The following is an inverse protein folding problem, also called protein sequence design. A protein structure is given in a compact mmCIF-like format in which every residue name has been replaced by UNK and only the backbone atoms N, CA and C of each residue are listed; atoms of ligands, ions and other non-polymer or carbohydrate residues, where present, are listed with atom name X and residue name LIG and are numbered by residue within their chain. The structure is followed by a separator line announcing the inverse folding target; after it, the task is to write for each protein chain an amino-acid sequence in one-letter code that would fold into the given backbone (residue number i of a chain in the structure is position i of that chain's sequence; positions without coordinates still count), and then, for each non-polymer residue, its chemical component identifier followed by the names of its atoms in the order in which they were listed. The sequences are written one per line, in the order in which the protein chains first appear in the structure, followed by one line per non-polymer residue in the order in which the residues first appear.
data_IF_511816347463
#
_entry.id   IF_511816347463
#
_cell.length_a   1.000
_cell.length_b   1.000
_cell.length_c   1.000
_cell.angle_alpha   90.00
_cell.angle_beta   90.00
_cell.angle_gamma   90.00
#
_symmetry.space_group_name_H-M   'P 1'
#
loop_
_entity.id
_entity.type
_entity.pdbx_description
1 polymer ?
#
# COMPACT_ATOMS: atom_id res chain seq x y z
N UNK A 1 8.88 11.85 -10.03
CA UNK A 1 9.65 13.35 -9.50
C UNK A 1 11.08 12.91 -8.43
N UNK A 2 10.69 11.83 -7.56
CA UNK A 2 12.08 11.36 -6.78
C UNK A 2 13.25 11.45 -7.43
N UNK A 3 13.12 10.84 -8.32
CA UNK A 3 14.61 11.21 -9.44
C UNK A 3 15.10 11.90 -10.28
N UNK A 4 14.01 13.05 -10.31
CA UNK A 4 14.55 14.57 -10.78
C UNK A 4 15.11 14.91 -10.05
N UNK A 5 14.43 15.09 -8.64
CA UNK A 5 14.67 15.85 -7.41
C UNK A 5 16.63 15.63 -6.71
N UNK A 6 16.80 14.33 -6.51
CA UNK A 6 17.83 13.71 -6.56
C UNK A 6 19.15 13.94 -7.90
N UNK A 7 18.65 13.96 -9.17
CA UNK A 7 18.80 14.83 -10.41
C UNK A 7 19.15 16.30 -9.95
N UNK A 8 18.60 17.08 -9.43
CA UNK A 8 18.66 18.46 -9.60
C UNK A 8 19.33 18.79 -7.86
N UNK A 9 19.31 17.96 -7.16
CA UNK A 9 20.16 18.28 -6.26
C UNK A 9 22.13 17.98 -6.55
N UNK A 10 22.31 16.96 -7.19
CA UNK A 10 23.88 16.62 -7.81
C UNK A 10 23.95 17.73 -8.83
N UNK A 11 22.97 18.35 -9.39
CA UNK A 11 23.44 19.53 -10.54
C UNK A 11 23.13 21.06 -9.40
N UNK A 12 23.03 21.29 -8.75
CA UNK A 12 23.11 22.12 -7.73
C UNK A 12 24.12 22.48 -6.58
N UNK A 13 23.59 22.17 -5.52
CA UNK A 13 24.21 22.36 -4.45
C UNK A 13 25.05 21.10 -3.36
N UNK A 14 24.65 19.52 -3.94
CA UNK A 14 24.39 18.51 -3.85
C UNK A 14 23.93 17.97 -1.90
N UNK A 15 22.38 19.10 -1.54
CA UNK A 15 22.25 18.67 -0.93
C UNK A 15 21.72 17.68 -0.48
N UNK A 16 21.57 17.29 0.94
CA UNK A 16 20.90 15.64 1.17
C UNK A 16 19.50 16.17 0.66
N UNK A 17 18.73 15.06 0.34
CA UNK A 17 18.21 14.18 -0.67
C UNK A 17 16.94 13.10 0.36
N UNK A 18 15.67 13.46 0.95
CA UNK A 18 14.71 12.66 1.48
C UNK A 18 13.58 12.64 0.75
N UNK A 19 13.44 11.36 0.52
CA UNK A 19 12.41 11.00 -0.51
C UNK A 19 10.94 10.24 -0.03
N UNK A 20 9.69 10.65 0.15
CA UNK A 20 8.86 9.46 0.56
C UNK A 20 8.14 9.58 -0.75
N UNK A 21 8.69 8.53 -1.37
CA UNK A 21 7.52 8.22 -2.68
C UNK A 21 6.26 7.16 -2.42
N UNK A 22 5.80 6.48 -3.49
CA UNK A 22 4.74 5.53 -3.74
C UNK A 22 5.25 4.40 -3.52
N UNK A 23 4.18 3.63 -3.32
CA UNK A 23 4.27 2.42 -2.47
C UNK A 23 3.34 1.15 -3.33
N UNK A 24 3.61 -0.14 -3.07
CA UNK A 24 2.53 -1.14 -4.00
C UNK A 24 2.63 -2.28 -2.64
N UNK A 25 2.14 -1.97 -1.50
CA UNK A 25 2.51 -2.51 -0.76
C UNK A 25 2.05 -3.97 -0.35
N UNK A 26 2.48 -5.30 0.03
CA UNK A 26 1.86 -6.33 -0.15
C UNK A 26 1.13 -6.31 1.37
N UNK A 27 0.02 -7.12 1.47
CA UNK A 27 -0.61 -7.58 2.85
C UNK A 27 -0.80 -8.94 2.35
N UNK A 28 -0.30 -10.15 3.64
CA UNK A 28 -0.36 -11.85 3.56
C UNK A 28 -0.66 -11.76 4.52
N UNK A 29 -2.13 -12.67 3.37
CA UNK A 29 -2.94 -13.41 4.54
C UNK A 29 -2.43 -14.97 5.16
N UNK A 30 -2.42 -15.41 5.73
CA UNK A 30 -2.29 -16.90 5.81
C UNK A 30 -2.95 -17.46 6.48
N UNK A 31 -3.46 -18.86 5.91
CA UNK A 31 -4.93 -19.67 6.53
C UNK A 31 -4.56 -20.09 8.24
N UNK A 32 -3.60 -20.27 8.23
CA UNK A 32 -3.56 -19.87 10.02
C UNK A 32 -3.78 -18.55 10.61
N UNK A 33 -4.42 -17.54 10.35
CA UNK A 33 -4.68 -16.39 10.76
C UNK A 33 -6.17 -16.98 11.67
N UNK A 34 -5.39 -16.29 12.90
CA UNK A 34 -7.10 -16.43 13.94
C UNK A 34 -8.00 -15.66 13.75
N UNK A 35 -8.54 -14.52 13.03
CA UNK A 35 -9.33 -13.75 13.10
C UNK A 35 -9.34 -13.28 11.67
N UNK A 36 -9.95 -13.92 10.72
CA UNK A 36 -10.19 -13.50 8.90
C UNK A 36 -11.07 -12.27 9.05
N UNK A 37 -11.93 -12.50 9.69
CA UNK A 37 -13.12 -11.14 10.16
C UNK A 37 -12.13 -9.81 9.97
N UNK A 38 -11.32 -9.95 11.15
CA UNK A 38 -10.70 -8.54 11.49
C UNK A 38 -9.66 -8.06 10.70
N UNK A 39 -8.86 -9.72 9.96
CA UNK A 39 -8.04 -9.55 8.90
C UNK A 39 -8.55 -8.65 7.21
N UNK A 40 -9.58 -9.13 7.27
CA UNK A 40 -10.39 -8.96 6.25
C UNK A 40 -10.99 -7.20 6.26
N UNK A 41 -11.55 -7.23 7.29
CA UNK A 41 -11.77 -5.74 7.88
C UNK A 41 -10.54 -4.58 7.44
N UNK A 42 -9.50 -4.87 8.14
CA UNK A 42 -7.99 -4.01 8.26
C UNK A 42 -7.59 -4.20 6.62
N UNK A 43 -7.73 -5.32 5.85
CA UNK A 43 -7.34 -5.11 4.37
C UNK A 43 -8.26 -4.62 3.65
N UNK A 44 -9.60 -4.21 4.01
CA UNK A 44 -10.75 -3.10 2.88
C UNK A 44 -9.98 -1.52 3.50
N UNK A 45 -9.41 -1.71 4.55
CA UNK A 45 -9.39 -0.55 4.95
C UNK A 45 -8.29 0.08 4.54
N UNK A 46 -7.44 -0.65 4.32
CA UNK A 46 -5.91 -0.38 4.12
C UNK A 46 -5.69 -0.19 2.70
N UNK A 47 -6.69 -0.53 1.93
CA UNK A 47 -6.52 0.00 0.33
C UNK A 47 -7.99 1.10 -0.21
N UNK A 48 -9.29 0.96 1.19
CA UNK A 48 -10.14 1.87 0.35
C UNK A 48 -10.52 3.22 1.07
N UNK A 49 -9.66 2.69 2.60
CA UNK A 49 -9.87 4.08 3.43
C UNK A 49 -8.86 5.20 2.63
N UNK A 50 -9.40 6.23 2.94
CA UNK A 50 -8.75 7.54 2.18
C UNK A 50 -9.14 7.34 0.60
N UNK A 51 -9.89 6.70 0.07
CA UNK A 51 -10.01 6.43 -1.78
C UNK A 51 -8.97 5.51 -2.09
N UNK A 52 -8.24 4.71 -1.48
CA UNK A 52 -7.20 4.55 -1.51
C UNK A 52 -6.16 5.28 -1.92
N UNK A 53 -5.71 6.70 -1.93
CA UNK A 53 -4.98 7.63 -2.08
C UNK A 53 -4.16 7.94 -1.35
N UNK A 54 -3.16 6.69 -0.81
CA UNK A 54 -2.40 7.00 0.80
C UNK A 54 -1.03 5.64 0.13
N UNK A 55 0.19 6.38 0.09
CA UNK A 55 1.33 6.10 -0.63
C UNK A 55 1.89 4.47 0.43
N UNK A 56 1.45 4.11 1.28
CA UNK A 56 1.59 2.85 2.08
C UNK A 56 0.24 2.23 1.65
N UNK A 57 -0.67 2.32 1.24
CA UNK A 57 -1.94 1.26 0.92
C UNK A 57 -1.71 -0.41 0.55
N UNK A 58 -2.51 -0.81 1.53
CA UNK A 58 -2.75 -2.48 1.29
C UNK A 58 -2.74 -2.77 -0.05
N UNK A 59 -2.34 -1.95 -1.13
CA UNK A 59 -3.14 -2.73 -2.55
C UNK A 59 -2.64 -4.13 -3.38
N UNK A 60 -1.65 -4.40 -2.68
CA UNK A 60 -1.69 -6.16 -3.33
C UNK A 60 -2.45 -7.23 -2.20
N UNK A 61 -2.79 -7.76 -1.94
CA UNK A 61 -3.53 -8.63 -1.23
C UNK A 61 -3.04 -9.92 -1.47
N UNK A 62 -2.07 -10.82 -0.96
CA UNK A 62 -1.76 -12.24 -1.34
C UNK A 62 -2.30 -13.04 0.03
N UNK A 63 -2.77 -13.76 -0.68
CA UNK A 63 -3.81 -14.84 -0.30
C UNK A 63 -3.48 -16.76 0.21
N UNK A 64 -3.07 -16.63 0.99
CA UNK A 64 -2.99 -18.34 1.18
C UNK A 64 -4.10 -19.02 0.20
N UNK A 65 -3.60 -20.45 -0.64
CA UNK A 65 -4.75 -20.89 -1.43
C UNK A 65 -5.67 -21.22 -0.87
N UNK A 66 -6.20 -22.18 0.47
CA UNK A 66 -6.40 -22.86 1.11
C UNK A 66 -7.67 -21.90 1.39
N UNK A 67 -7.27 -20.12 1.76
CA UNK A 67 -8.76 -19.05 2.12
C UNK A 67 -9.14 -18.38 1.05
N UNK A 68 -8.73 -18.43 -0.09
CA UNK A 68 -8.33 -17.51 -0.90
C UNK A 68 -10.24 -17.46 -1.27
N UNK A 69 -10.81 -18.01 -1.71
CA UNK A 69 -12.50 -18.00 -1.70
C UNK A 69 -13.28 -17.50 -0.88
N UNK A 70 -13.12 -17.90 0.34
CA UNK A 70 -13.78 -17.06 1.96
C UNK A 70 -13.11 -16.03 1.87
N UNK A 71 -11.93 -15.93 2.28
CA UNK A 71 -11.70 -14.29 2.46
C UNK A 71 -11.33 -13.18 1.20
N UNK A 72 -11.48 -13.18 0.16
CA UNK A 72 -12.22 -12.71 -1.16
C UNK A 72 -13.75 -12.37 -1.09
N UNK A 73 -14.54 -13.36 -0.63
CA UNK A 73 -16.12 -13.30 -0.12
C UNK A 73 -16.11 -12.14 1.03
N UNK A 74 -15.52 -11.92 1.92
CA UNK A 74 -15.72 -10.82 2.93
C UNK A 74 -15.14 -9.82 2.71
N UNK A 75 -14.07 -9.17 1.92
CA UNK A 75 -13.66 -8.26 1.14
C UNK A 75 -14.36 -7.49 0.26
N UNK A 76 -15.05 -8.50 0.02
CA UNK A 76 -16.67 -8.29 -1.21
C UNK A 76 -17.88 -8.06 -0.78
N UNK A 77 -17.93 -8.35 0.71
CA UNK A 77 -18.34 -7.74 1.28
C UNK A 77 -18.86 -6.60 2.33
N UNK A 78 -17.69 -6.16 2.85
CA UNK A 78 -16.89 -5.14 3.48
C UNK A 78 -17.19 -4.16 2.43
N UNK A 79 -16.65 -4.25 1.22
CA UNK A 79 -16.12 -3.27 0.34
C UNK A 79 -17.78 -2.64 -0.21
N UNK A 80 -18.97 -3.49 -0.04
CA UNK A 80 -20.36 -2.70 -0.52
C UNK A 80 -20.85 -1.47 0.39
N UNK A 81 -20.25 -1.99 1.88
CA UNK A 81 -20.59 -0.59 2.55
C UNK A 81 -19.68 0.33 3.12
N UNK A 82 -18.30 0.51 1.73
CA UNK A 82 -16.82 1.34 1.56
C UNK A 82 -17.61 2.33 0.50
N UNK A 83 -18.75 2.51 0.06
CA UNK A 83 -18.79 3.54 -1.06
C UNK A 83 -18.82 4.83 -0.69
N UNK A 84 -18.22 5.53 -2.11
CA UNK A 84 -18.33 6.90 -1.81
C UNK A 84 -18.96 7.63 -1.63
N UNK A 85 -19.37 9.01 -1.40
CA UNK A 85 -20.68 9.26 -0.96
C UNK A 85 -20.74 10.69 -0.84
N UNK A 86 -21.41 11.56 -0.24
CA UNK A 86 -21.65 13.00 0.01
C UNK A 86 -20.75 13.57 0.90
N UNK A 87 -19.18 14.24 0.84
CA UNK A 87 -18.44 14.49 1.66
C UNK A 87 -19.40 14.96 3.21
N UNK A 88 -20.70 15.64 3.19
CA UNK A 88 -21.56 16.40 4.68
C UNK A 88 -22.34 15.47 4.72
N UNK A 89 -22.27 14.21 4.68
CA UNK A 89 -23.06 12.60 4.76
C UNK A 89 -22.15 12.28 5.72
N UNK A 90 -22.72 12.20 6.93
CA UNK A 90 -21.95 10.94 7.87
C UNK A 90 -21.72 9.49 7.50
N UNK A 91 -22.41 9.24 6.91
CA UNK A 91 -22.69 7.98 6.45
C UNK A 91 -22.19 7.61 5.24
N UNK A 92 -21.59 8.82 4.38
CA UNK A 92 -20.51 8.08 3.61
C UNK A 92 -18.98 7.77 3.95
N UNK A 93 -18.33 6.62 3.37
CA UNK A 93 -17.77 6.06 3.85
C UNK A 93 -16.17 6.80 3.18
N UNK A 94 -16.13 7.26 2.33
CA UNK A 94 -15.11 7.90 0.99
C UNK A 94 -15.65 9.50 0.74
N UNK A 95 -14.59 9.90 0.07
CA UNK A 95 -15.24 11.30 -0.35
C UNK A 95 -14.84 10.91 -2.07
N UNK A 96 -14.69 12.49 -2.84
CA UNK A 96 -14.11 11.99 -3.84
C UNK A 96 -12.44 12.04 -4.34
N UNK A 97 -12.06 11.41 -5.13
CA UNK A 97 -10.75 11.31 -5.84
C UNK A 97 -9.98 12.50 -5.96
N UNK A 98 -9.04 12.87 -5.48
CA UNK A 98 -8.55 14.48 -5.47
C UNK A 98 -8.57 15.45 -6.76
N UNK A 99 -8.71 14.37 -7.81
CA UNK A 99 -9.35 15.45 -9.37
C UNK A 99 -9.26 14.93 -10.43
N UNK A 100 -9.71 15.47 -11.55
CA UNK A 100 -10.10 14.52 -12.71
C UNK A 100 -9.22 13.77 -13.73
N UNK A 101 -7.85 14.20 -13.68
CA UNK A 101 -6.47 13.71 -14.11
C UNK A 101 -6.19 12.51 -13.15
N UNK A 102 -6.52 12.09 -12.22
CA UNK A 102 -5.94 11.12 -10.99
C UNK A 102 -7.55 10.15 -11.12
N UNK A 103 -8.50 10.53 -11.39
CA UNK A 103 -10.03 9.59 -11.57
C UNK A 103 -9.69 9.06 -12.83
N UNK A 104 -9.33 9.57 -14.25
CA UNK A 104 -9.34 8.97 -15.64
C UNK A 104 -7.85 8.26 -15.49
N UNK A 105 -6.84 8.33 -14.50
CA UNK A 105 -5.92 7.46 -14.38
C UNK A 105 -6.21 6.36 -13.96
N UNK A 106 -6.71 5.99 -12.45
CA UNK A 106 -7.30 4.95 -12.00
C UNK A 106 -8.53 4.20 -12.82
N UNK A 107 -9.39 4.80 -13.89
CA UNK A 107 -9.77 4.18 -14.66
C UNK A 107 -8.96 3.54 -15.66
N UNK A 108 -8.15 4.37 -16.55
CA UNK A 108 -7.31 3.66 -17.55
C UNK A 108 -6.65 2.43 -16.88
N UNK A 109 -5.81 2.56 -15.98
CA UNK A 109 -5.29 1.06 -14.80
C UNK A 109 -6.49 -0.15 -14.47
N UNK A 110 -7.85 0.01 -14.25
CA UNK A 110 -8.79 -0.55 -14.79
C UNK A 110 -8.57 -1.21 -16.15
N UNK A 111 -8.86 -0.71 -16.66
CA UNK A 111 -8.95 -1.18 -18.00
C UNK A 111 -7.92 -1.64 -18.68
N UNK A 112 -6.53 -1.60 -18.15
CA UNK A 112 -5.39 -2.08 -18.49
C UNK A 112 -5.52 -3.41 -18.06
N UNK A 113 -5.81 -3.37 -16.20
CA UNK A 113 -6.22 -4.83 -15.53
C UNK A 113 -6.73 -5.73 -16.44
N UNK A 114 -8.24 -5.51 -17.24
CA UNK A 114 -9.14 -6.20 -17.95
C UNK A 114 -8.40 -6.79 -19.28
N UNK A 115 -7.83 -6.04 -19.69
CA UNK A 115 -6.65 -5.76 -20.96
C UNK A 115 -5.49 -7.05 -20.99
N UNK A 116 -5.21 -6.96 -19.54
CA UNK A 116 -3.96 -7.86 -18.91
C UNK A 116 -4.91 -9.39 -18.66
N UNK A 117 -6.21 -9.52 -18.34
CA UNK A 117 -6.58 -10.66 -18.70
C UNK A 117 -7.25 -11.28 -17.07
N UNK A 118 -7.16 -9.96 -15.53
CA UNK A 118 -7.50 -9.68 -14.72
C UNK A 118 -9.12 -9.59 -14.36
N UNK A 119 -9.63 -10.52 -14.16
CA UNK A 119 -11.17 -10.27 -13.45
C UNK A 119 -11.07 -9.30 -12.54
N UNK A 120 -12.56 -7.90 -12.80
CA UNK A 120 -13.68 -7.42 -11.89
C UNK A 120 -14.46 -8.01 -11.53
N UNK A 121 -14.16 -8.43 -9.97
CA UNK A 121 -14.98 -8.81 -9.04
C UNK A 121 -16.51 -7.62 -8.67
N UNK A 122 -15.38 -6.66 -8.23
CA UNK A 122 -16.27 -5.44 -7.85
C UNK A 122 -15.98 -4.42 -8.18
N UNK A 123 -17.03 -3.28 -8.69
CA UNK A 123 -16.62 -1.91 -8.57
C UNK A 123 -16.37 -2.00 -10.51
N UNK A 124 -15.28 -1.17 -10.31
CA UNK A 124 -14.19 -0.91 -11.82
C UNK A 124 -15.10 0.38 -12.47
N UNK A 125 -15.38 1.31 -12.10
CA UNK A 125 -16.58 2.35 -12.53
C UNK A 125 -16.19 3.78 -11.72
N UNK A 126 -16.54 4.80 -12.87
CA UNK A 126 -16.79 6.08 -12.16
C UNK A 126 -18.05 5.83 -11.97
N UNK A 127 -18.49 6.44 -10.77
CA UNK A 127 -19.88 6.53 -9.93
C UNK A 127 -19.88 8.34 -9.38
N UNK A 128 -21.09 8.37 -9.16
CA UNK A 128 -22.02 9.86 -8.64
C UNK A 128 -21.49 10.87 -9.95
N UNK A 129 -21.63 10.55 -11.62
CA UNK A 129 -21.39 11.41 -12.39
C UNK A 129 -22.13 12.89 -12.48
N UNK A 130 -23.54 12.40 -11.75
CA UNK A 130 -24.16 13.43 -11.84
C UNK A 130 -24.08 14.94 -11.08
N UNK A 131 -22.72 14.72 -10.15
CA UNK A 131 -22.51 15.46 -9.01
C UNK A 131 -21.34 16.56 -9.34
N UNK A 132 -20.70 16.68 -10.44
CA UNK A 132 -20.07 16.95 -10.74
C UNK A 132 -18.46 16.59 -10.39
N UNK A 133 -18.50 15.62 -9.60
CA UNK A 133 -17.11 14.82 -8.30
C UNK A 133 -16.59 13.85 -8.99
N UNK A 134 -15.55 13.59 -9.00
CA UNK A 134 -14.55 12.94 -8.85
C UNK A 134 -14.85 11.55 -8.18
N UNK A 135 -15.62 10.60 -9.06
CA UNK A 135 -15.82 9.22 -7.91
C UNK A 135 -15.51 8.13 -8.13
N UNK A 136 -15.46 7.37 -7.61
CA UNK A 136 -14.40 5.55 -8.60
C UNK A 136 -15.57 4.71 -7.15
N UNK A 137 -15.65 3.44 -7.80
CA UNK A 137 -16.27 2.77 -7.00
C UNK A 137 -14.96 1.68 -6.37
N UNK A 138 -15.09 1.34 -5.30
CA UNK A 138 -14.03 0.38 -4.81
C UNK A 138 -14.44 -0.73 -5.74
N UNK A 139 -12.69 -1.30 -5.85
CA UNK A 139 -12.31 -2.32 -6.81
C UNK A 139 -11.53 -3.06 -6.70
N UNK A 140 -11.80 -4.39 -6.80
CA UNK A 140 -11.51 -5.87 -6.91
C UNK A 140 -10.89 -6.43 -7.72
N UNK A 141 -9.82 -6.91 -8.04
CA UNK A 141 -9.21 -7.67 -9.21
C UNK A 141 -9.06 -9.08 -8.22
N UNK A 142 -9.44 -10.19 -9.47
CA UNK A 142 -8.75 -11.52 -9.35
C UNK A 142 -8.21 -12.04 -10.18
N UNK A 143 -8.07 -13.31 -10.08
CA UNK A 143 -6.99 -13.88 -11.58
C UNK A 143 -5.49 -12.90 -12.09
N UNK A 144 -5.32 -11.93 -10.53
CA UNK A 144 -4.04 -11.53 -11.24
C UNK A 144 -2.80 -12.08 -10.87
N UNK A 145 -2.26 -12.12 -12.49
CA UNK A 145 -0.48 -12.25 -12.56
C UNK A 145 0.26 -11.78 -12.12
N UNK A 146 1.42 -11.35 -10.81
CA UNK A 146 2.33 -10.12 -9.97
C UNK A 146 2.97 -9.42 -11.45
N UNK A 147 2.48 -9.85 -12.55
CA UNK A 147 3.67 -9.16 -13.70
C UNK A 147 2.85 -8.43 -14.53
N UNK A 148 1.53 -8.05 -14.02
CA UNK A 148 0.79 -7.57 -14.58
C UNK A 148 0.89 -6.34 -13.85
N UNK A 149 0.24 -5.03 -14.58
CA UNK A 149 0.99 -3.66 -14.60
C UNK A 149 0.09 -3.35 -13.33
N UNK A 150 -0.94 -3.82 -13.49
CA UNK A 150 -2.11 -3.44 -12.08
C UNK A 150 -1.42 -3.74 -10.43
N UNK A 151 -0.81 -4.87 -11.08
CA UNK A 151 0.29 -5.21 -9.58
C UNK A 151 1.33 -5.24 -9.16
N UNK A 152 1.98 -4.68 -9.87
CA UNK A 152 3.72 -3.70 -10.11
C UNK A 152 3.27 -2.35 -10.03
N UNK A 153 2.71 -1.19 -10.94
CA UNK A 153 2.04 -0.13 -10.72
C UNK A 153 1.46 0.54 -9.41
N UNK A 154 1.97 1.75 -9.10
CA UNK A 154 0.84 2.58 -8.04
C UNK A 154 -0.21 3.31 -8.54
N UNK A 155 -1.59 2.58 -8.59
CA UNK A 155 -2.35 3.36 -9.24
C UNK A 155 -2.76 4.50 -8.49
N UNK A 156 -3.00 4.92 -7.31
CA UNK A 156 -3.11 5.36 -6.07
C UNK A 156 -4.51 6.29 -5.77
N UNK A 157 -5.30 4.81 -6.14
CA UNK A 157 -6.92 5.08 -5.79
C UNK A 157 -7.95 3.51 -5.14
N UNK A 158 -9.22 3.29 -5.14
CA UNK A 158 -9.73 2.10 -4.29
C UNK A 158 -9.39 1.25 -5.15
N UNK A 159 -8.40 0.53 -5.45
CA UNK A 159 -8.47 -0.94 -6.11
C UNK A 159 -7.18 -1.73 -5.79
N UNK A 160 -7.70 -2.94 -5.07
CA UNK A 160 -7.17 -4.40 -4.94
C UNK A 160 -7.00 -4.94 -5.80
N UNK A 161 -5.80 -5.58 -6.06
CA UNK A 161 -5.31 -6.32 -7.07
C UNK A 161 -5.26 -7.58 -5.36
N UNK A 162 -5.85 -9.23 -6.08
CA UNK A 162 -5.39 -10.47 -5.14
C UNK A 162 -4.28 -11.53 -6.04
N UNK A 163 -3.59 -11.56 -5.17
CA UNK A 163 -2.44 -12.82 -5.69
C UNK A 163 -3.06 -14.09 -4.42
N UNK A 164 -1.89 -15.03 -4.93
CA UNK A 164 -2.10 -16.56 -4.38
C UNK A 164 -1.01 -17.04 -4.16
N UNK A 165 -0.94 -17.81 -3.09
CA UNK A 165 0.59 -18.38 -2.73
C UNK A 165 0.19 -19.80 -2.19
N UNK A 166 0.85 -20.74 -2.21
CA UNK A 166 0.80 -22.32 -1.63
C UNK A 166 1.82 -22.48 -0.09
N UNK A 167 3.02 -21.25 -0.51
CA UNK A 167 4.36 -21.57 0.58
C UNK A 167 4.40 -20.43 1.29
N UNK A 168 5.01 -20.57 1.91
CA UNK A 168 5.76 -19.41 2.82
C UNK A 168 6.94 -18.47 1.86
N UNK A 169 7.67 -19.48 1.32
CA UNK A 169 8.52 -19.13 0.48
C UNK A 169 7.79 -18.39 -0.70
N UNK A 170 6.72 -18.68 -1.30
CA UNK A 170 6.36 -18.36 -2.28
C UNK A 170 5.68 -16.69 -2.22
N UNK A 171 5.17 -16.40 -1.33
CA UNK A 171 4.49 -15.26 -0.38
C UNK A 171 5.86 -14.29 -0.60
N UNK A 172 6.64 -14.82 0.52
CA UNK A 172 7.43 -13.54 0.56
C UNK A 172 8.30 -13.03 -0.89
N UNK A 173 8.46 -13.95 -2.21
CA UNK A 173 8.94 -14.16 -2.97
C UNK A 173 8.39 -13.40 -4.10
N UNK A 174 6.79 -13.03 -4.13
CA UNK A 174 5.59 -12.74 -4.62
C UNK A 174 6.02 -11.06 -3.77
N UNK A 175 5.66 -10.84 -3.20
CA UNK A 175 5.71 -9.98 -1.59
C UNK A 175 7.10 -8.85 -2.11
N UNK A 176 8.27 -9.79 -2.32
CA UNK A 176 9.36 -8.35 -2.75
C UNK A 176 9.62 -8.64 -3.89
N UNK A 177 8.72 -9.24 -5.14
CA UNK A 177 9.11 -8.90 -6.38
C UNK A 177 8.16 -8.02 -6.85
N UNK A 178 8.60 -6.72 -6.70
CA UNK A 178 7.98 -5.37 -6.86
C UNK A 178 9.17 -4.06 -6.64
N UNK A 179 9.43 -2.89 -7.58
CA UNK A 179 10.37 -2.04 -7.71
C UNK A 179 10.05 -1.16 -6.35
N UNK A 180 9.10 -1.46 -5.60
CA UNK A 180 8.78 -0.51 -4.16
C UNK A 180 9.04 -1.46 -2.90
N UNK A 181 8.99 -0.68 -1.87
CA UNK A 181 9.22 -1.56 -0.42
C UNK A 181 8.36 -0.10 0.86
N UNK A 182 7.50 0.46 0.68
CA UNK A 182 7.08 1.52 1.51
C UNK A 182 6.32 0.76 3.17
N UNK A 183 5.64 -0.26 2.83
CA UNK A 183 5.10 -0.72 3.97
C UNK A 183 4.45 -2.77 3.42
N UNK A 184 3.74 -3.36 4.78
CA UNK A 184 3.45 -4.52 4.17
C UNK A 184 3.01 -5.01 5.56
N UNK A 185 2.19 -5.78 5.42
CA UNK A 185 0.73 -6.36 6.48
C UNK A 185 1.18 -7.92 6.12
N UNK A 186 1.26 -9.04 7.36
CA UNK A 186 0.92 -10.16 7.59
C UNK A 186 0.54 -10.49 8.77
N UNK A 187 -0.39 -11.65 8.44
CA UNK A 187 -1.36 -12.31 9.12
C UNK A 187 -1.35 -13.45 9.60
N UNK A 188 -0.95 -14.39 10.85
CA UNK A 188 -0.92 -15.16 10.92
C UNK A 188 -0.84 -15.53 12.75
N UNK A 189 -1.25 -16.52 12.76
CA UNK A 189 -1.04 -16.99 14.67
C UNK A 189 0.20 -17.49 15.08
N UNK A 190 1.18 -17.87 13.95
CA UNK A 190 2.47 -18.17 14.40
C UNK A 190 3.55 -17.03 14.75
N UNK A 191 4.00 -17.17 15.75
CA UNK A 191 4.78 -15.15 15.31
C UNK A 191 5.80 -15.76 15.38
N UNK A 192 6.92 -16.72 14.87
CA UNK A 192 7.71 -17.50 14.34
C UNK A 192 7.68 -17.00 12.80
N UNK A 193 6.85 -17.70 12.14
CA UNK A 193 6.27 -17.14 10.74
C UNK A 193 5.73 -15.58 10.45
N UNK A 194 5.47 -15.06 11.41
CA UNK A 194 5.26 -13.69 11.41
C UNK A 194 6.51 -13.00 11.69
N UNK A 195 7.51 -13.31 12.76
CA UNK A 195 9.13 -12.52 12.80
C UNK A 195 9.88 -13.02 11.33
N UNK A 196 10.13 -14.00 10.93
CA UNK A 196 10.57 -14.67 9.72
C UNK A 196 10.21 -13.89 8.34
N UNK A 197 8.47 -13.77 8.65
CA UNK A 197 8.18 -13.10 7.26
C UNK A 197 8.70 -11.47 7.23
N UNK A 198 8.48 -10.70 8.60
CA UNK A 198 8.96 -9.40 8.65
C UNK A 198 10.54 -9.16 8.76
N UNK A 199 11.62 -9.92 8.76
CA UNK A 199 12.77 -10.27 8.76
C UNK A 199 12.99 -10.29 6.83
N UNK A 200 12.24 -11.01 6.15
CA UNK A 200 12.67 -11.35 5.13
C UNK A 200 11.75 -10.52 3.82
N UNK A 201 10.89 -9.35 4.14
CA UNK A 201 10.11 -8.68 3.14
C UNK A 201 10.58 -7.82 3.42
N UNK A 202 11.35 -6.99 1.76
CA UNK A 202 12.15 -5.81 1.45
C UNK A 202 10.61 -4.50 1.69
N UNK A 203 10.59 -4.38 2.80
CA UNK A 203 9.36 -3.01 2.97
C UNK A 203 10.26 -2.19 4.74
N UNK A 204 9.84 -0.67 4.59
CA UNK A 204 10.48 0.07 5.80
C UNK A 204 9.43 -0.10 7.09
N UNK A 205 8.14 -0.51 6.98
CA UNK A 205 7.27 -1.20 7.79
C UNK A 205 6.99 -2.76 7.60
N UNK A 206 7.07 -3.21 8.40
CA UNK A 206 5.88 -4.77 8.45
C UNK A 206 5.11 -4.94 9.61
N UNK A 207 3.73 -4.62 9.70
CA UNK A 207 2.99 -4.76 10.32
C UNK A 207 2.45 -6.28 10.64
N UNK A 208 2.38 -6.87 11.63
CA UNK A 208 1.58 -7.85 12.04
C UNK A 208 0.29 -8.02 13.11
N UNK A 209 -0.63 -8.68 12.38
CA UNK A 209 -1.61 -9.04 12.74
C UNK A 209 -2.47 -7.68 12.82
N UNK A 210 -2.61 -6.79 12.22
CA UNK A 210 -2.83 -5.14 12.02
C UNK A 210 -2.35 -4.48 10.44
N UNK A 211 -3.07 -3.60 10.10
CA UNK A 211 -2.19 -2.42 8.95
C UNK A 211 -3.10 -1.39 9.18
N UNK A 212 -1.54 -0.10 9.70
CA UNK A 212 -1.65 1.27 9.47
C UNK A 212 -2.53 1.51 10.83
N UNK A 213 -3.33 0.90 11.93
CA UNK A 213 -3.85 0.64 13.07
C UNK A 213 -3.07 1.06 14.20
N UNK A 214 -3.35 2.31 15.28
CA UNK A 214 -2.57 2.85 15.96
C UNK A 214 -1.46 3.31 15.62
N UNK A 215 -1.12 3.13 14.12
CA UNK A 215 0.19 4.15 13.73
C UNK A 215 1.14 5.12 14.39
N UNK A 216 2.03 5.26 15.08
CA UNK A 216 2.58 6.42 16.03
C UNK A 216 3.41 6.84 15.43
N UNK A 217 3.56 8.41 15.72
CA UNK A 217 4.57 9.49 15.09
C UNK A 217 6.02 8.94 15.50
N UNK A 218 6.25 8.15 16.71
CA UNK A 218 7.58 7.44 17.20
C UNK A 218 8.06 6.61 16.20
N UNK A 219 7.28 5.60 15.50
CA UNK A 219 7.30 4.93 14.20
C UNK A 219 8.40 5.47 13.24
N UNK A 220 9.26 4.84 12.72
CA UNK A 220 10.18 5.68 11.82
C UNK A 220 9.11 5.38 10.35
N UNK A 221 8.83 6.09 9.59
CA UNK A 221 7.96 5.54 8.31
C UNK A 221 9.27 5.90 7.06
N UNK A 222 9.04 4.78 6.03
CA UNK A 222 9.85 5.58 4.91
C UNK A 222 10.16 3.95 3.76
N UNK A 223 10.64 4.19 3.10
CA UNK A 223 10.20 3.20 2.23
C UNK A 223 12.35 2.37 1.99
N UNK A 224 11.83 1.46 1.17
CA UNK A 224 13.19 0.53 0.63
C UNK A 224 12.87 0.93 -0.90
N UNK A 225 14.16 0.41 -1.87
CA UNK A 225 14.26 0.58 -2.98
C UNK A 225 13.62 2.47 -3.38
N UNK A 226 12.60 1.91 -4.80
CA UNK A 226 12.20 3.15 -5.02
C UNK A 226 10.82 3.61 -4.10
N UNK A 227 10.58 3.20 -2.86
CA UNK A 227 9.14 4.45 -2.11
C UNK A 227 10.24 5.35 -1.41
N UNK A 228 11.73 5.38 -1.58
CA UNK A 228 12.22 6.50 -1.10
C UNK A 228 13.33 6.44 -0.74
N UNK A 229 13.89 7.63 0.18
CA UNK A 229 15.26 7.62 0.96
C UNK A 229 15.36 8.18 2.37
N UNK A 230 15.83 7.69 3.14
CA UNK A 230 15.58 8.40 4.71
C UNK A 230 14.37 7.78 5.44
N UNK A 231 13.92 8.59 6.57
CA UNK A 231 12.83 8.34 7.62
C UNK A 231 12.48 9.85 7.66
N UNK A 232 11.06 9.71 7.69
CA UNK A 232 9.85 10.37 8.24
C UNK A 232 9.65 9.77 9.57
N UNK A 233 9.22 10.86 10.51
CA UNK A 233 8.56 10.25 11.87
C UNK A 233 9.54 9.39 12.70
N UNK A 234 9.37 9.05 13.80
CA UNK A 234 10.74 8.52 15.27
C UNK A 234 11.52 9.45 15.31
N UNK A 235 12.63 8.93 15.49
CA UNK A 235 13.94 9.91 16.18
C UNK A 235 14.65 9.91 15.17
N UNK A 236 14.91 9.24 14.40
CA UNK A 236 15.45 8.76 12.92
C UNK A 236 15.04 9.67 11.87
N UNK A 237 13.88 10.43 11.97
CA UNK A 237 13.73 11.61 11.33
C UNK A 237 14.91 12.97 11.78
N UNK A 238 15.31 13.14 12.89
CA UNK A 238 15.90 14.01 13.21
C UNK A 238 17.64 14.01 12.57
N UNK A 239 17.37 12.98 11.70
CA UNK A 239 18.68 13.01 10.75
C UNK A 239 18.64 13.54 9.57
N UNK A 240 17.69 14.02 9.24
CA UNK A 240 17.53 14.71 8.38
C UNK A 240 17.67 15.89 8.42
N UNK A 241 17.45 16.81 9.37
CA UNK A 241 17.88 17.89 9.97
C UNK A 241 19.42 18.36 10.39
N UNK A 242 19.89 17.24 10.86
CA UNK A 242 21.57 17.38 11.36
C UNK A 242 22.17 17.15 10.88
N UNK A 243 23.44 17.54 11.41
CA UNK A 243 24.65 17.70 11.03
C UNK A 243 25.80 17.01 12.06
N UNK A 244 26.32 15.92 11.96
CA UNK A 244 27.36 15.52 12.81
C UNK A 244 28.65 16.80 12.22
N UNK A 245 29.22 17.19 13.40
CA UNK A 245 30.20 17.97 13.42
C UNK A 245 31.64 17.79 14.35
N UNK A 246 32.51 17.39 14.04
CA UNK A 246 33.73 17.15 14.84
C UNK A 246 34.56 18.18 15.25
N UNK A 247 34.76 18.10 16.33
CA UNK A 247 36.01 19.34 16.74
C UNK A 247 37.28 18.44 17.73
N UNK A 248 38.06 18.77 16.97
CA UNK A 248 39.60 18.25 17.72
C UNK A 248 40.22 19.31 18.26
N UNK A 249 40.64 19.78 19.92
CA UNK A 249 41.38 20.07 19.99
C UNK A 249 42.47 19.27 21.07
N UNK A 250 44.50 20.24 20.62
CA UNK A 250 45.13 19.89 21.24
C UNK A 250 45.23 21.26 22.50
N UNK A 251 45.32 20.87 23.66
CA UNK A 251 45.49 21.51 24.97
C UNK A 251 47.17 21.55 25.26
N UNK A 252 47.36 22.31 25.10
CA UNK A 252 48.90 22.68 25.85
C UNK A 252 49.39 22.68 27.02
#
# INVERSE_FOLDING_TARGET
VGKLVLQYSGQSNMKRVQLECGGKSPNIVFADCEDLDTAAEASAYAIFGNQGEVCSAGSRLIIQKEIERDFISRIINISKKMQPGDPFDPESFAGAIVNNEQLEKINKYVNIGKEEGASVEVGGNITMKDTGGSYFEPTIFTNVNNKMRVAQEEIFGPVLTTLTFSTFEEAISIANDSQYGLAAGVWTKDINKAIKASRQIRAGTVYINNYEEGMDSTIPLGGYKQSGIGRDSGYQALDNYLQVKSTWAKIS
#
